data_IF_192193805669
#
_entry.id   IF_192193805669
#
_cell.length_a   1.000
_cell.length_b   1.000
_cell.length_c   1.000
_cell.angle_alpha   90.00
_cell.angle_beta   90.00
_cell.angle_gamma   90.00
#
_symmetry.space_group_name_H-M   'P 1'
#
loop_
_entity.id
_entity.type
_entity.pdbx_description
1 polymer ?
#
# COMPACT_ATOMS: atom_id res chain seq x y z
N UNK A 1 -19.79 -1.85 17.61
CA UNK A 1 -19.29 -1.37 18.59
C UNK A 1 -18.14 -0.97 18.11
N UNK A 2 -17.62 0.27 18.62
CA UNK A 2 -16.18 1.03 18.36
C UNK A 2 -15.39 -0.24 19.06
N UNK A 3 -14.58 -0.59 17.89
CA UNK A 3 -13.28 -1.26 17.98
C UNK A 3 -12.46 -0.61 18.68
N UNK A 4 -11.84 -0.53 20.21
CA UNK A 4 -10.73 0.35 21.10
C UNK A 4 -9.53 -0.02 20.85
N UNK A 5 -8.95 0.71 20.05
CA UNK A 5 -7.76 0.30 20.02
C UNK A 5 -7.04 0.33 21.26
N UNK A 6 -6.18 -0.07 22.09
CA UNK A 6 -5.33 0.00 23.07
C UNK A 6 -4.02 1.25 22.72
N UNK A 7 -3.84 1.84 23.23
CA UNK A 7 -2.36 2.52 23.40
C UNK A 7 -2.36 3.85 22.39
N UNK A 8 -1.58 4.40 22.31
CA UNK A 8 -1.55 5.81 21.27
C UNK A 8 -0.72 5.50 20.08
N UNK A 9 -1.09 5.48 18.96
CA UNK A 9 -1.32 5.83 17.98
C UNK A 9 -0.12 6.53 16.71
N UNK A 10 0.69 6.34 16.20
CA UNK A 10 1.73 7.09 15.30
C UNK A 10 1.52 6.51 13.93
N UNK A 11 1.49 7.45 13.08
CA UNK A 11 1.66 7.28 11.23
C UNK A 11 2.56 7.82 10.79
N UNK A 12 3.36 7.20 10.50
CA UNK A 12 4.74 7.24 9.76
C UNK A 12 4.73 7.60 8.40
N UNK A 13 4.76 9.05 7.87
CA UNK A 13 4.27 8.99 6.21
C UNK A 13 5.50 9.11 5.76
N UNK A 14 5.67 7.92 4.43
CA UNK A 14 6.42 8.09 3.55
C UNK A 14 5.67 7.73 2.59
N UNK A 15 5.97 8.75 1.18
CA UNK A 15 4.87 8.89 0.05
C UNK A 15 6.17 9.98 -0.94
N UNK A 16 6.65 9.73 -2.62
CA UNK A 16 7.27 10.28 -3.84
C UNK A 16 6.16 10.52 -4.31
N UNK A 17 5.80 11.48 -4.67
CA UNK A 17 4.92 11.90 -6.03
C UNK A 17 5.81 11.33 -7.33
N UNK A 18 4.99 10.62 -8.10
CA UNK A 18 5.51 10.38 -9.71
C UNK A 18 5.75 9.77 -9.87
N UNK A 19 6.11 8.63 -8.46
CA UNK A 19 6.26 7.14 -8.54
C UNK A 19 5.04 6.36 -8.55
N UNK A 20 5.76 5.12 -9.14
CA UNK A 20 5.31 4.01 -9.78
C UNK A 20 5.45 2.28 -8.82
N UNK A 21 4.39 1.54 -9.11
CA UNK A 21 4.45 0.42 -8.72
C UNK A 21 5.98 -0.23 -8.22
N UNK A 22 6.71 -0.59 -9.52
CA UNK A 22 8.10 -0.78 -9.88
C UNK A 22 9.17 0.04 -9.34
N UNK A 23 8.80 1.18 -8.85
CA UNK A 23 10.06 2.04 -8.19
C UNK A 23 9.70 1.31 -6.20
N UNK A 24 8.35 0.75 -5.90
CA UNK A 24 8.53 0.17 -4.77
C UNK A 24 9.04 -0.91 -4.73
N UNK A 25 9.97 -1.57 -5.41
CA UNK A 25 10.08 -2.87 -6.18
C UNK A 25 11.86 -2.77 -5.40
N UNK A 26 11.80 -4.23 -4.53
CA UNK A 26 13.25 -4.18 -4.28
C UNK A 26 14.68 -3.97 -5.45
N UNK A 27 14.29 -4.64 -6.69
CA UNK A 27 14.86 -4.18 -7.68
C UNK A 27 14.96 -3.22 -8.56
N UNK A 28 13.96 -1.77 -8.38
CA UNK A 28 13.30 -0.68 -8.22
C UNK A 28 12.84 -0.45 -10.21
N UNK A 29 12.82 0.43 -10.45
CA UNK A 29 12.94 1.24 -11.86
C UNK A 29 14.37 0.70 -12.49
N UNK A 30 14.19 0.82 -14.22
CA UNK A 30 15.49 1.21 -14.88
C UNK A 30 15.99 2.27 -15.08
N UNK A 31 15.10 3.37 -13.95
CA UNK A 31 15.89 4.56 -13.19
C UNK A 31 16.44 4.17 -11.87
N UNK A 32 17.68 3.75 -11.53
CA UNK A 32 18.17 3.29 -10.68
C UNK A 32 18.16 4.46 -9.67
N UNK A 33 18.05 5.76 -9.98
CA UNK A 33 17.48 7.02 -8.75
C UNK A 33 16.24 7.09 -8.61
N UNK A 34 15.73 6.07 -8.60
CA UNK A 34 14.27 5.94 -8.35
C UNK A 34 13.45 4.74 -7.90
N UNK A 35 14.72 3.90 -7.39
CA UNK A 35 14.64 2.87 -6.23
C UNK A 35 14.12 2.98 -4.95
N UNK A 36 13.51 3.73 -4.57
CA UNK A 36 12.47 3.84 -3.62
C UNK A 36 12.36 3.01 -2.60
N UNK A 37 12.88 1.97 -2.72
CA UNK A 37 12.23 0.55 -1.81
C UNK A 37 13.57 0.54 -0.29
N UNK A 38 14.45 0.93 -0.89
CA UNK A 38 15.58 1.08 0.03
C UNK A 38 15.28 1.95 0.88
N UNK A 39 14.93 3.40 0.65
CA UNK A 39 14.46 4.20 1.55
C UNK A 39 13.48 3.95 2.34
N UNK A 40 12.65 3.45 1.87
CA UNK A 40 11.48 3.46 2.34
C UNK A 40 11.27 2.35 3.60
N UNK A 41 12.53 1.20 3.63
CA UNK A 41 12.64 0.41 4.70
C UNK A 41 13.66 1.27 5.55
N UNK A 42 13.98 1.77 5.11
CA UNK A 42 15.35 2.48 6.25
C UNK A 42 14.66 3.77 6.75
N UNK A 43 13.44 4.22 6.58
CA UNK A 43 12.54 4.73 7.03
C UNK A 43 12.09 4.58 8.71
N UNK A 44 11.35 3.23 8.10
CA UNK A 44 10.67 2.52 8.28
C UNK A 44 11.57 1.98 10.06
N UNK A 45 12.83 1.66 9.69
CA UNK A 45 13.97 1.11 11.22
C UNK A 45 14.16 2.66 11.51
N UNK A 46 14.52 3.63 10.76
CA UNK A 46 14.91 4.99 11.61
C UNK A 46 13.84 5.46 12.49
N UNK A 47 12.66 5.66 11.91
CA UNK A 47 11.06 5.78 13.12
C UNK A 47 11.05 5.44 13.69
N UNK A 48 11.16 3.89 13.77
CA UNK A 48 10.89 3.58 14.80
C UNK A 48 12.20 3.06 15.96
N UNK A 49 13.18 3.76 15.74
CA UNK A 49 14.28 3.60 16.37
C UNK A 49 14.44 4.92 17.26
N UNK A 50 14.22 6.06 16.31
CA UNK A 50 14.04 7.10 17.17
C UNK A 50 12.97 7.23 17.93
N UNK A 51 11.25 6.81 17.87
CA UNK A 51 10.72 6.36 19.19
C UNK A 51 11.18 5.59 20.44
N UNK A 52 12.07 4.84 20.16
CA UNK A 52 12.38 3.96 21.15
C UNK A 52 13.36 4.70 22.13
N UNK A 53 14.13 5.37 21.20
CA UNK A 53 15.44 6.41 21.59
C UNK A 53 14.55 7.41 22.58
N UNK A 54 13.39 7.94 22.26
CA UNK A 54 12.78 8.43 23.16
C UNK A 54 12.19 7.91 24.37
N UNK A 55 12.33 6.18 24.80
CA UNK A 55 11.39 5.55 25.58
C UNK A 55 10.40 5.24 25.40
N UNK A 56 9.69 5.30 23.77
CA UNK A 56 8.70 4.64 23.94
C UNK A 56 8.76 3.06 23.50
N UNK A 57 7.88 1.97 24.19
CA UNK A 57 7.48 1.44 23.34
C UNK A 57 6.27 1.04 21.92
N UNK A 58 7.46 0.44 21.13
CA UNK A 58 6.58 0.83 19.80
C UNK A 58 6.57 -0.76 19.11
N UNK A 59 5.50 -0.99 18.33
CA UNK A 59 5.15 -1.97 17.90
C UNK A 59 5.12 -1.11 16.32
N UNK A 60 5.07 -2.04 15.49
CA UNK A 60 4.80 -1.69 13.77
C UNK A 60 4.01 -2.61 13.26
N UNK A 61 2.40 -2.10 13.93
CA UNK A 61 1.14 -3.16 13.33
C UNK A 61 0.71 -3.40 11.82
N UNK A 62 1.22 -2.60 10.70
CA UNK A 62 1.14 -2.89 8.96
C UNK A 62 1.56 -1.33 8.80
N UNK A 63 1.95 -2.08 7.44
CA UNK A 63 2.09 -1.29 6.44
C UNK A 63 1.11 -0.72 5.64
N UNK A 64 0.71 0.35 4.81
CA UNK A 64 -0.66 1.08 4.35
C UNK A 64 -0.17 1.52 2.89
N UNK A 65 -0.63 0.57 1.84
CA UNK A 65 -0.23 1.01 0.89
C UNK A 65 -1.07 0.92 -0.40
N UNK A 66 -1.61 2.72 -0.72
CA UNK A 66 -2.45 2.50 -1.83
C UNK A 66 -1.80 2.17 -3.27
N UNK A 67 -2.57 1.50 -4.18
CA UNK A 67 -2.28 1.14 -5.22
C UNK A 67 -3.53 2.15 -6.19
N UNK A 68 -2.71 3.17 -6.74
CA UNK A 68 -3.32 4.26 -7.27
C UNK A 68 -3.50 4.05 -9.03
N UNK A 69 -4.54 5.16 -9.73
CA UNK A 69 -4.79 5.43 -10.83
C UNK A 69 -3.12 4.47 -11.66
N UNK A 70 -2.46 5.42 -11.29
CA UNK A 70 -1.25 5.53 -12.28
C UNK A 70 -0.61 4.10 -12.30
N UNK A 71 -0.67 3.63 -11.18
CA UNK A 71 -0.08 2.21 -11.54
C UNK A 71 -1.12 1.07 -12.40
N UNK A 72 -2.21 1.21 -12.74
CA UNK A 72 -2.78 0.67 -13.38
C UNK A 72 -3.07 1.09 -14.51
N UNK A 73 -2.49 2.69 -14.95
CA UNK A 73 -2.83 2.72 -15.95
C UNK A 73 -2.23 2.82 -17.57
N UNK A 74 -0.62 1.93 -17.31
CA UNK A 74 0.25 1.05 -18.54
C UNK A 74 -0.13 -0.56 -18.25
N UNK A 75 -0.05 -0.68 -19.38
CA UNK A 75 -0.61 -2.34 -19.86
C UNK A 75 0.43 -3.12 -18.91
N UNK A 76 2.07 -2.89 -19.35
CA UNK A 76 2.67 -3.62 -18.35
C UNK A 76 2.56 -3.66 -17.08
N UNK A 77 2.83 -1.97 -16.22
CA UNK A 77 2.49 -1.80 -15.00
C UNK A 77 1.11 -2.49 -14.69
N UNK A 78 0.11 -2.51 -14.92
CA UNK A 78 -1.39 -2.94 -14.48
C UNK A 78 -1.11 -4.79 -14.98
N UNK A 79 0.21 -5.76 -15.99
CA UNK A 79 -0.16 -6.98 -15.85
C UNK A 79 0.79 -7.40 -14.67
N UNK A 80 1.71 -6.57 -14.26
CA UNK A 80 2.87 -7.12 -13.20
C UNK A 80 2.50 -6.68 -11.91
N UNK A 81 1.48 -5.93 -11.36
CA UNK A 81 1.16 -4.98 -10.05
C UNK A 81 1.19 -6.18 -9.38
N UNK A 82 -0.02 -7.25 -9.22
CA UNK A 82 0.10 -8.38 -8.24
C UNK A 82 1.71 -8.76 -8.03
N UNK A 83 2.45 -9.46 -8.65
CA UNK A 83 3.64 -9.58 -8.72
C UNK A 83 4.80 -8.77 -8.03
N UNK A 84 4.49 -7.78 -8.49
CA UNK A 84 5.52 -6.42 -7.84
C UNK A 84 5.14 -5.99 -6.28
N UNK A 85 4.21 -6.43 -5.96
CA UNK A 85 3.64 -5.81 -4.65
C UNK A 85 3.65 -7.17 -4.06
N UNK A 86 3.32 -8.46 -4.39
CA UNK A 86 3.92 -9.43 -3.11
C UNK A 86 5.25 -9.65 -3.12
N UNK A 87 6.10 -9.12 -4.47
CA UNK A 87 7.95 -8.92 -4.20
C UNK A 87 8.37 -8.23 -2.98
N UNK A 88 7.59 -6.84 -3.19
CA UNK A 88 7.90 -5.82 -2.13
C UNK A 88 7.10 -6.49 -0.96
N UNK A 89 6.40 -6.96 -0.53
CA UNK A 89 6.07 -7.12 0.51
C UNK A 89 6.94 -8.33 1.39
N UNK A 90 6.75 -9.64 0.50
CA UNK A 90 7.94 -10.56 1.18
C UNK A 90 9.52 -9.86 1.46
N UNK A 91 10.10 -9.56 0.67
CA UNK A 91 11.17 -8.67 0.67
C UNK A 91 11.24 -7.36 1.99
N UNK A 92 9.90 -7.08 2.35
CA UNK A 92 9.99 -5.47 3.22
C UNK A 92 9.77 -7.16 4.91
N UNK A 93 9.05 -7.29 4.70
CA UNK A 93 8.69 -8.84 5.90
C UNK A 93 10.51 -9.45 5.81
N UNK A 94 11.28 -9.63 4.87
CA UNK A 94 12.52 -10.00 5.17
C UNK A 94 13.58 -9.21 5.80
N UNK A 95 13.93 -7.94 5.26
CA UNK A 95 14.40 -6.76 5.81
C UNK A 95 13.90 -5.97 6.67
N UNK A 96 12.97 -6.30 7.03
CA UNK A 96 12.54 -5.65 9.09
C UNK A 96 12.56 -6.93 9.82
N UNK A 97 12.43 -8.19 9.21
CA UNK A 97 12.45 -9.55 10.07
C UNK A 97 11.20 -9.57 10.88
N UNK A 98 9.64 -9.37 10.22
CA UNK A 98 8.81 -9.30 10.44
C UNK A 98 7.57 -9.92 9.73
N UNK A 99 8.22 -11.72 9.66
CA UNK A 99 7.18 -12.37 8.80
C UNK A 99 5.63 -12.36 8.53
N UNK A 100 5.22 -11.76 9.64
CA UNK A 100 4.01 -11.90 10.38
C UNK A 100 3.15 -10.32 9.79
N UNK A 101 4.13 -9.09 9.19
CA UNK A 101 4.22 -7.97 8.81
C UNK A 101 2.43 -7.73 8.29
N UNK A 102 1.26 -7.33 8.55
CA UNK A 102 0.27 -6.84 7.75
C UNK A 102 0.43 -6.05 6.81
N UNK A 103 0.18 -6.18 5.67
CA UNK A 103 -0.32 -5.05 4.59
C UNK A 103 -1.16 -4.60 4.54
N UNK A 104 -2.18 -3.61 4.48
CA UNK A 104 -2.99 -3.06 4.09
C UNK A 104 -3.05 -2.64 2.51
N UNK A 105 -3.24 -2.90 1.36
CA UNK A 105 -3.50 -2.65 0.25
C UNK A 105 -4.31 -2.34 -0.32
N UNK A 106 -4.96 -0.65 -0.45
CA UNK A 106 -6.05 -0.03 -0.74
C UNK A 106 -5.86 -0.24 -2.57
N UNK A 107 -7.10 -0.11 -3.25
CA UNK A 107 -7.07 -0.49 -4.31
C UNK A 107 -8.57 0.83 -5.10
N UNK A 108 -8.01 1.97 -5.57
CA UNK A 108 -9.13 2.44 -6.75
C UNK A 108 -9.28 1.33 -7.86
N UNK A 109 -10.97 1.66 -8.49
CA UNK A 109 -11.13 1.37 -9.73
C UNK A 109 -9.90 1.11 -10.39
N UNK A 110 -9.36 0.06 -11.17
CA UNK A 110 -8.73 0.29 -12.58
C UNK A 110 -9.02 1.11 -13.24
N UNK A 111 -8.23 1.69 -14.09
CA UNK A 111 -8.63 3.01 -14.79
C UNK A 111 -9.31 1.94 -16.45
N UNK A 112 -10.06 2.94 -16.83
CA UNK A 112 -11.17 2.28 -17.78
C UNK A 112 -10.78 2.85 -19.11
N UNK A 113 -10.02 2.11 -19.94
CA UNK A 113 -9.25 2.45 -21.02
C UNK A 113 -9.01 1.15 -21.84
N UNK A 114 -9.65 1.01 -23.57
CA UNK A 114 -9.17 0.02 -24.06
C UNK A 114 -8.37 -0.76 -24.25
N UNK A 115 -7.26 -0.25 -24.00
CA UNK A 115 -5.50 -0.61 -24.56
C UNK A 115 -5.42 -1.78 -22.98
N UNK A 116 -5.92 -1.60 -21.94
CA UNK A 116 -5.92 -1.79 -20.39
C UNK A 116 -6.74 -2.86 -19.70
N UNK A 117 -8.25 -2.65 -20.33
CA UNK A 117 -9.40 -3.55 -20.31
C UNK A 117 -9.43 -4.58 -20.14
N UNK A 118 -8.49 -5.35 -20.47
CA UNK A 118 -8.38 -6.91 -21.06
C UNK A 118 -7.69 -7.64 -20.05
N UNK A 119 -7.08 -6.47 -19.18
CA UNK A 119 -5.97 -7.29 -18.19
C UNK A 119 -6.81 -6.87 -16.42
N UNK A 120 -7.51 -8.03 -16.04
CA UNK A 120 -8.31 -7.96 -14.72
C UNK A 120 -7.06 -8.13 -13.44
N UNK A 121 -6.54 -6.77 -13.11
CA UNK A 121 -5.76 -6.74 -12.43
C UNK A 121 -6.21 -6.66 -11.01
N UNK A 122 -7.71 -6.57 -10.82
CA UNK A 122 -8.39 -6.63 -9.65
C UNK A 122 -8.30 -8.13 -8.99
N UNK A 123 -8.88 -9.38 -10.22
CA UNK A 123 -8.79 -10.93 -9.46
C UNK A 123 -7.31 -11.53 -9.38
N UNK A 124 -6.15 -11.03 -10.37
CA UNK A 124 -5.04 -11.22 -10.15
C UNK A 124 -4.47 -10.79 -8.74
N UNK A 125 -4.94 -9.54 -8.31
CA UNK A 125 -4.49 -9.23 -7.30
C UNK A 125 -4.98 -9.85 -6.18
N UNK A 126 -6.52 -10.43 -5.93
CA UNK A 126 -6.96 -11.16 -4.93
C UNK A 126 -6.52 -12.53 -4.61
N UNK A 127 -6.24 -13.13 -5.70
CA UNK A 127 -5.70 -14.35 -5.42
C UNK A 127 -4.10 -14.50 -5.15
N UNK A 128 -2.98 -13.37 -5.36
CA UNK A 128 -2.27 -12.75 -4.70
C UNK A 128 -2.57 -12.88 -3.14
N UNK A 129 -3.45 -11.71 -2.86
CA UNK A 129 -3.55 -11.70 -1.13
C UNK A 129 -4.09 -13.13 -0.40
N UNK A 130 -5.12 -13.64 -1.42
CA UNK A 130 -5.96 -14.84 -0.80
C UNK A 130 -4.47 -16.11 -0.34
N UNK A 131 -3.23 -15.74 -0.93
CA UNK A 131 -2.67 -16.70 -0.77
C UNK A 131 -1.60 -16.29 0.46
N UNK A 132 -1.83 -15.55 0.86
CA UNK A 132 -1.13 -14.55 1.90
C UNK A 132 -1.87 -14.00 2.92
N UNK A 133 -2.18 -14.58 4.30
CA UNK A 133 -3.12 -14.19 5.52
C UNK A 133 -3.06 -12.99 6.37
N UNK A 134 -1.75 -12.32 5.56
CA UNK A 134 -1.11 -10.97 6.45
C UNK A 134 -0.78 -10.14 5.19
N UNK A 135 -1.68 -10.53 3.80
CA UNK A 135 -1.79 -9.38 3.04
C UNK A 135 -2.89 -9.05 2.95
N UNK A 136 -3.60 -7.88 3.23
CA UNK A 136 -5.11 -7.01 2.96
C UNK A 136 -5.54 -6.00 2.00
N UNK A 137 -6.56 -6.89 1.14
CA UNK A 137 -6.62 -6.57 -0.41
C UNK A 137 -7.91 -5.91 0.02
N UNK A 138 -8.13 -4.04 -0.03
CA UNK A 138 -8.61 -3.53 0.03
C UNK A 138 -9.62 -2.41 -1.09
N UNK A 139 -10.78 -3.21 -1.58
CA UNK A 139 -11.27 -2.60 -2.99
C UNK A 139 -11.89 -1.25 -2.59
N UNK A 140 -11.26 -0.16 -2.73
CA UNK A 140 -11.72 1.11 -2.62
C UNK A 140 -12.97 1.73 -3.96
N UNK A 141 -13.46 1.41 -4.45
CA UNK A 141 -14.52 1.42 -5.79
C UNK A 141 -15.44 1.88 -5.69
N UNK A 142 -15.71 2.44 -4.50
CA UNK A 142 -17.05 3.44 -4.06
C UNK A 142 -16.93 4.59 -3.67
N UNK A 143 -15.71 4.92 -3.83
CA UNK A 143 -15.04 6.43 -3.41
C UNK A 143 -15.68 7.61 -4.28
N UNK A 144 -16.01 8.78 -3.67
CA UNK A 144 -16.77 9.93 -4.46
C UNK A 144 -16.22 10.11 -6.26
N UNK A 145 -16.97 10.23 -6.45
CA UNK A 145 -16.57 10.53 -7.88
C UNK A 145 -15.40 11.92 -8.23
N UNK A 146 -14.65 12.05 -8.86
CA UNK A 146 -13.87 12.51 -8.86
C UNK A 146 -14.19 13.56 -10.47
N UNK A 147 -13.69 15.02 -9.70
CA UNK A 147 -13.94 15.96 -11.35
C UNK A 147 -12.98 15.91 -12.27
N UNK A 148 -11.77 15.53 -11.95
CA UNK A 148 -10.61 15.25 -12.41
C UNK A 148 -10.28 14.30 -11.85
N UNK A 149 -9.62 13.35 -13.53
CA UNK A 149 -9.39 11.53 -13.65
C UNK A 149 -7.74 11.44 -12.85
N UNK A 150 -7.20 12.56 -11.80
CA UNK A 150 -5.31 12.42 -11.68
C UNK A 150 -5.29 12.23 -10.12
N UNK A 151 -6.16 12.99 -9.14
CA UNK A 151 -5.71 13.01 -8.13
C UNK A 151 -7.64 12.76 -7.57
N UNK A 152 -7.36 11.95 -5.98
CA UNK A 152 -8.88 11.97 -5.00
C UNK A 152 -9.17 13.15 -4.42
N UNK A 153 -10.06 13.74 -4.38
CA UNK A 153 -10.38 14.93 -3.79
C UNK A 153 -9.88 14.90 -1.96
N UNK A 154 -10.79 15.45 -1.37
CA UNK A 154 -10.58 15.83 -0.25
C UNK A 154 -11.86 14.40 0.43
N UNK A 155 -13.31 14.84 0.21
CA UNK A 155 -13.77 13.66 0.23
C UNK A 155 -13.81 12.25 -0.09
N UNK A 156 -13.21 12.11 -0.83
CA UNK A 156 -12.10 10.93 -1.26
C UNK A 156 -11.19 9.90 0.01
N UNK A 157 -10.22 11.01 -0.40
CA UNK A 157 -9.31 10.89 0.58
C UNK A 157 -9.96 10.57 2.43
N UNK A 158 -11.07 10.94 2.39
CA UNK A 158 -11.59 10.87 3.98
C UNK A 158 -12.58 9.57 3.84
N UNK A 159 -13.07 8.92 2.58
CA UNK A 159 -13.60 8.22 3.06
C UNK A 159 -12.41 6.87 2.50
N UNK A 160 -11.49 7.04 2.24
CA UNK A 160 -10.62 6.05 2.04
C UNK A 160 -10.02 5.85 3.04
N UNK A 161 -9.54 6.54 4.21
CA UNK A 161 -9.07 6.60 5.22
C UNK A 161 -9.89 6.31 6.17
N UNK A 162 -11.19 6.05 6.23
CA UNK A 162 -12.43 5.24 7.06
C UNK A 162 -12.35 3.96 6.29
N UNK A 163 -12.28 3.67 5.22
CA UNK A 163 -12.51 1.95 4.92
C UNK A 163 -11.06 1.51 5.01
N UNK A 164 -9.70 2.40 5.36
CA UNK A 164 -8.56 1.54 5.69
C UNK A 164 -8.49 1.07 7.57
N UNK A 165 -9.11 2.30 7.75
CA UNK A 165 -9.53 2.21 9.29
C UNK A 165 -10.39 1.45 9.90
N UNK A 166 -11.63 0.68 9.07
CA UNK A 166 -12.31 -0.33 9.34
C UNK A 166 -12.16 -1.51 9.00
N UNK A 167 -11.24 -1.65 7.81
CA UNK A 167 -10.23 -2.81 7.37
C UNK A 167 -8.95 -3.06 7.84
N UNK A 168 -8.49 -2.47 8.95
CA UNK A 168 -8.10 -2.55 9.97
C UNK A 168 -8.13 -2.80 11.36
N UNK A 169 -9.53 -2.28 12.08
CA UNK A 169 -10.17 -3.20 12.77
C UNK A 169 -10.66 -3.92 12.71
N UNK A 170 -11.64 -4.52 11.93
CA UNK A 170 -11.71 -6.15 11.63
C UNK A 170 -10.58 -7.04 11.24
N UNK A 171 -9.21 -6.64 11.72
CA UNK A 171 -8.87 -7.64 11.61
C UNK A 171 -7.96 -7.63 12.98
N UNK A 172 -7.98 -7.13 14.28
CA UNK A 172 -8.05 -6.78 15.20
C UNK A 172 -8.70 -7.91 16.00
#
# INVERSE_FOLDING_TARGET
MQAKISGNIAIAKFTHSGSQINDWTPQGSVAESRNIYPQFVAFIKEAIQELKDHGQQVELVGVFYHLGENDMSMPSYRKNAPQWLQSTIVQCRKDLQLPDLKWFVSQQPPTNAERVNNIDVTTELEKVASADNNFIHIKAFDLPKQEKKIVIDTAGIVQLGEQIAESYLSQQ
#
